data_IF_464051244507
#
_entry.id   IF_464051244507
#
_cell.length_a   1.000
_cell.length_b   1.000
_cell.length_c   1.000
_cell.angle_alpha   90.00
_cell.angle_beta   90.00
_cell.angle_gamma   90.00
#
_symmetry.space_group_name_H-M   'P 1'
#
loop_
_entity.id
_entity.type
_entity.pdbx_description
1 polymer ?
#
# COMPACT_ATOMS: atom_id res chain seq x y z
N UNK A 1 -5.20 1.60 11.21
CA UNK A 1 -5.96 1.45 9.96
C UNK A 1 -6.32 -0.46 9.26
N UNK A 2 -7.08 -0.84 9.31
CA UNK A 2 -7.56 -1.74 9.13
C UNK A 2 -6.74 -2.04 7.11
N UNK A 3 -5.89 -3.43 7.31
CA UNK A 3 -5.13 -4.07 6.14
C UNK A 3 -6.50 -4.53 5.19
N UNK A 4 -6.44 -3.82 3.56
CA UNK A 4 -6.67 -4.37 3.01
C UNK A 4 -6.34 -4.70 1.74
N UNK A 5 -6.60 -5.68 0.93
CA UNK A 5 -6.27 -5.87 -0.34
C UNK A 5 -5.49 -5.04 -1.09
N UNK A 6 -6.36 -4.28 -1.72
CA UNK A 6 -5.89 -2.67 -2.13
C UNK A 6 -4.82 -1.91 -1.33
N UNK A 7 -4.90 -1.44 -0.41
CA UNK A 7 -3.94 -1.08 0.75
C UNK A 7 -2.35 -2.35 0.82
N UNK A 8 -2.53 -3.01 1.13
CA UNK A 8 -1.32 -4.17 0.80
C UNK A 8 -0.78 -4.36 -0.39
N UNK A 9 -1.62 -3.95 -1.84
CA UNK A 9 -1.03 -3.94 -3.23
C UNK A 9 -0.15 -2.62 -3.11
N UNK A 10 -1.15 -1.33 -2.67
CA UNK A 10 -0.04 -0.14 -2.70
C UNK A 10 1.10 -0.10 -1.66
N UNK A 11 1.29 -0.88 -0.99
CA UNK A 11 2.25 -1.19 -0.02
C UNK A 11 3.70 -1.81 -1.23
N UNK A 12 3.04 -2.98 -1.57
CA UNK A 12 4.01 -4.06 -2.09
C UNK A 12 4.53 -3.09 -4.14
N UNK A 13 3.77 -2.23 -4.13
CA UNK A 13 3.93 -1.22 -5.38
C UNK A 13 5.02 -0.25 -4.77
N UNK A 14 4.95 0.47 -4.23
CA UNK A 14 5.62 0.80 -3.10
C UNK A 14 7.25 0.50 -2.62
N UNK A 15 7.21 -0.97 -2.25
CA UNK A 15 8.49 -1.36 -1.99
C UNK A 15 9.41 -2.01 -2.83
N UNK A 16 9.06 -2.52 -3.82
CA UNK A 16 9.06 -2.85 -5.49
C UNK A 16 10.45 -1.46 -6.07
N UNK A 17 9.33 -0.32 -6.21
CA UNK A 17 10.44 0.84 -6.42
C UNK A 17 11.31 1.18 -5.62
N UNK A 18 11.27 0.99 -4.64
CA UNK A 18 12.49 1.09 -3.50
C UNK A 18 13.71 -0.03 -3.66
N UNK A 19 13.06 -1.31 -3.57
CA UNK A 19 13.72 -2.14 -3.96
C UNK A 19 14.48 -2.08 -5.31
N UNK A 20 14.09 -1.67 -6.66
CA UNK A 20 14.72 -1.31 -7.98
C UNK A 20 15.52 -0.20 -7.68
N UNK A 21 15.08 0.93 -7.46
CA UNK A 21 16.01 2.03 -7.16
C UNK A 21 17.59 1.54 -6.18
N UNK A 22 16.95 1.54 -4.96
CA UNK A 22 18.23 0.77 -4.19
C UNK A 22 19.54 0.10 -4.49
N UNK A 23 18.86 -1.02 -5.69
CA UNK A 23 19.60 -1.90 -6.56
C UNK A 23 20.51 -1.31 -7.58
N UNK A 24 19.94 -0.24 -7.92
CA UNK A 24 20.76 1.17 -8.80
C UNK A 24 22.04 1.58 -8.21
N UNK A 25 21.92 2.14 -6.66
CA UNK A 25 22.58 2.37 -5.99
C UNK A 25 23.65 1.20 -5.33
N UNK A 26 23.18 0.01 -5.64
CA UNK A 26 24.36 -1.05 -5.16
C UNK A 26 25.38 -0.85 -6.89
N UNK A 27 25.45 -1.12 -7.67
CA UNK A 27 25.47 -0.98 -8.99
C UNK A 27 26.34 0.34 -9.48
N UNK A 28 26.11 1.28 -8.88
CA UNK A 28 27.00 2.62 -8.62
C UNK A 28 28.64 2.15 -8.81
N UNK A 29 29.24 2.76 -9.90
CA UNK A 29 30.58 2.88 -10.09
C UNK A 29 31.53 4.47 -9.23
N UNK A 30 30.66 5.31 -9.29
CA UNK A 30 30.81 5.91 -9.32
C UNK A 30 31.11 6.45 -7.15
N UNK A 31 30.84 5.38 -6.46
CA UNK A 31 30.71 5.24 -5.17
C UNK A 31 32.11 4.39 -3.98
N UNK A 32 32.30 4.58 -3.28
CA UNK A 32 32.83 3.99 -2.20
C UNK A 32 32.13 2.32 -1.67
N UNK A 33 32.76 1.43 -1.24
CA UNK A 33 32.18 -0.15 -1.49
C UNK A 33 31.54 0.13 0.21
N UNK A 34 31.73 0.95 1.05
CA UNK A 34 31.10 1.42 2.07
C UNK A 34 29.77 1.49 2.16
N UNK A 35 29.24 2.41 0.77
CA UNK A 35 27.97 2.83 0.85
C UNK A 35 26.72 1.67 -0.14
N UNK A 36 28.23 0.88 -1.01
CA UNK A 36 27.44 -0.38 -1.42
C UNK A 36 27.26 -1.57 -0.70
N UNK A 37 27.47 -1.87 0.69
CA UNK A 37 27.34 -2.53 1.66
C UNK A 37 26.28 -2.12 2.45
N UNK A 38 26.41 -0.76 2.61
CA UNK A 38 25.01 -0.64 3.41
C UNK A 38 23.60 -0.70 2.64
N UNK A 39 23.66 0.04 1.58
CA UNK A 39 22.92 -0.37 -0.02
C UNK A 39 21.93 -2.06 -0.19
N UNK A 40 23.68 -2.84 -0.41
CA UNK A 40 23.21 -4.06 -0.25
C UNK A 40 22.38 -4.67 1.37
N UNK A 41 22.52 -4.26 2.55
CA UNK A 41 21.65 -4.61 3.60
C UNK A 41 20.92 -3.74 3.87
N UNK A 42 20.00 -2.64 2.48
CA UNK A 42 19.05 -2.35 2.88
C UNK A 42 17.92 -3.19 1.57
N UNK A 43 18.69 -3.28 0.43
CA UNK A 43 17.69 -4.65 -0.52
C UNK A 43 17.70 -5.76 0.03
N UNK A 44 18.17 -6.28 0.90
CA UNK A 44 18.23 -7.36 1.71
C UNK A 44 16.88 -7.50 2.90
N UNK A 45 16.86 -6.08 3.98
CA UNK A 45 15.84 -5.93 4.84
C UNK A 45 14.15 -5.16 3.93
N UNK A 46 14.51 -4.75 2.62
CA UNK A 46 13.09 -4.51 1.66
C UNK A 46 12.51 -5.89 0.89
N UNK A 47 13.68 -6.52 0.84
CA UNK A 47 13.27 -7.76 0.46
C UNK A 47 12.62 -8.88 1.20
N UNK A 48 12.77 -8.63 2.67
CA UNK A 48 12.09 -9.58 3.80
C UNK A 48 10.89 -8.79 3.67
N UNK A 49 11.25 -7.39 3.95
CA UNK A 49 9.03 -6.75 4.10
C UNK A 49 8.72 -7.44 2.77
N UNK A 50 9.47 -7.02 1.65
CA UNK A 50 8.33 -7.96 0.82
C UNK A 50 7.74 -9.03 0.79
N UNK A 51 8.64 -9.87 0.81
CA UNK A 51 7.89 -11.38 1.19
C UNK A 51 6.82 -11.47 2.23
N UNK A 52 7.55 -10.99 3.40
CA UNK A 52 5.96 -10.71 3.96
C UNK A 52 4.76 -9.99 3.99
N UNK A 53 5.04 -9.11 2.93
CA UNK A 53 3.75 -8.46 2.50
C UNK A 53 2.78 -9.28 0.87
N UNK A 54 3.62 -9.98 0.78
CA UNK A 54 3.32 -11.22 -0.32
C UNK A 54 2.04 -12.16 0.79
N UNK A 55 3.30 -12.52 1.65
CA UNK A 55 2.23 -13.60 2.73
C UNK A 55 0.92 -13.26 3.39
N UNK A 56 1.20 -11.96 3.40
CA UNK A 56 -0.27 -11.26 3.98
C UNK A 56 -1.40 -11.16 3.31
N UNK A 57 -0.75 -10.68 2.15
CA UNK A 57 -1.89 -10.16 0.86
C UNK A 57 -2.15 -11.68 0.18
N UNK A 58 -1.77 -12.89 0.36
CA UNK A 58 -2.30 -14.11 0.25
C UNK A 58 -2.63 -14.79 0.97
N UNK A 59 -2.82 -14.45 2.26
CA UNK A 59 -3.56 -14.97 3.43
C UNK A 59 -4.64 -14.44 3.45
N UNK A 60 -5.05 -13.24 3.92
CA UNK A 60 -6.25 -11.94 3.14
C UNK A 60 -7.08 -12.45 1.83
N UNK A 61 -6.40 -12.46 0.72
CA UNK A 61 -6.91 -13.04 0.05
C UNK A 61 -7.78 -14.12 -0.22
N UNK A 62 -6.59 -15.35 0.15
CA UNK A 62 -7.62 -16.55 0.64
C UNK A 62 -8.31 -16.58 1.61
N UNK A 63 -8.33 -15.79 2.55
CA UNK A 63 -9.69 -15.85 3.74
C UNK A 63 -10.55 -15.21 3.22
N UNK A 64 -10.83 -14.51 2.33
CA UNK A 64 -11.46 -13.64 1.50
C UNK A 64 -12.65 -14.50 0.43
N UNK A 65 -11.49 -15.14 0.03
CA UNK A 65 -12.47 -16.19 -1.15
C UNK A 65 -12.97 -17.35 -0.11
N UNK A 66 -12.67 -17.67 0.92
CA UNK A 66 -13.19 -18.68 1.50
C UNK A 66 -14.47 -18.09 2.35
N UNK A 67 -14.81 -17.11 2.41
CA UNK A 67 -15.60 -16.34 2.95
C UNK A 67 -15.18 -16.26 4.92
N UNK A 68 -13.92 -16.47 5.12
CA UNK A 68 -13.32 -16.22 6.35
C UNK A 68 -13.33 -14.88 6.87
N UNK A 69 -13.34 -14.13 5.68
CA UNK A 69 -13.04 -12.50 5.65
C UNK A 69 -13.96 -11.96 4.90
N UNK A 70 -15.02 -10.79 5.48
CA UNK A 70 -16.27 -10.57 4.81
C UNK A 70 -15.34 -8.93 4.95
N UNK A 71 -15.18 -8.24 3.57
CA UNK A 71 -15.10 -7.00 3.31
C UNK A 71 -16.37 -6.21 3.37
N UNK A 72 -16.32 -5.19 4.49
CA UNK A 72 -17.13 -4.55 4.59
C UNK A 72 -17.13 -2.98 3.57
N UNK A 73 -18.64 -2.83 2.61
CA UNK A 73 -17.62 -1.51 2.07
C UNK A 73 -19.65 -0.53 2.16
N UNK A 74 -18.94 0.36 2.79
CA UNK A 74 -19.63 1.61 3.53
C UNK A 74 -19.66 2.27 2.37
N UNK A 75 -20.85 2.98 2.24
CA UNK A 75 -21.47 3.94 1.02
C UNK A 75 -21.26 5.63 1.50
N UNK A 76 -20.46 6.06 1.38
CA UNK A 76 -20.41 7.88 1.71
C UNK A 76 -21.73 7.95 1.53
N UNK A 77 -22.20 8.96 2.45
CA UNK A 77 -23.91 9.70 2.86
C UNK A 77 -23.05 11.35 3.10
N UNK A 78 -22.80 11.28 1.35
CA UNK A 78 -22.54 12.87 0.71
C UNK A 78 -23.71 14.01 0.91
N UNK A 79 -24.31 14.59 1.95
CA UNK A 79 -25.30 15.45 2.04
C UNK A 79 -25.47 16.40 0.44
N UNK A 80 -24.62 17.12 0.69
CA UNK A 80 -24.14 18.33 -0.11
C UNK A 80 -24.34 17.89 -1.83
N UNK A 81 -24.31 16.40 -1.88
CA UNK A 81 -25.17 15.56 -3.45
C UNK A 81 -25.89 15.95 -3.69
N UNK A 82 -27.21 15.57 -2.15
CA UNK A 82 -28.63 15.55 -2.52
C UNK A 82 -29.53 17.21 -2.04
N UNK A 83 -29.89 17.94 -3.25
CA UNK A 83 -30.58 19.11 -2.93
C UNK A 83 -31.45 19.02 -2.34
N UNK A 84 -32.50 17.76 -1.17
CA UNK A 84 -32.95 18.24 -0.58
C UNK A 84 -32.33 18.42 0.73
N UNK A 85 -30.87 18.50 1.04
CA UNK A 85 -30.41 18.41 2.51
C UNK A 85 -29.50 20.02 2.47
N UNK A 86 -30.10 20.92 1.37
CA UNK A 86 -29.48 22.01 1.12
C UNK A 86 -30.83 22.90 1.67
N UNK A 87 -30.49 23.52 3.31
CA UNK A 87 -31.11 24.15 4.00
C UNK A 87 -31.13 25.96 2.96
N UNK A 88 -31.92 25.87 2.32
CA UNK A 88 -31.86 27.64 1.86
C UNK A 88 -32.79 28.10 0.43
N UNK A 89 -34.10 27.98 0.71
CA UNK A 89 -35.55 28.43 0.35
C UNK A 89 -36.17 28.94 1.14
N UNK A 90 -35.85 29.68 2.08
CA UNK A 90 -36.76 30.53 3.11
C UNK A 90 -36.91 31.76 1.47
N UNK A 91 -38.91 32.01 1.41
CA UNK A 91 -39.23 32.95 0.51
C UNK A 91 -38.53 34.82 1.19
N UNK A 92 -37.93 35.23 -0.03
CA UNK A 92 -37.39 36.68 0.12
C UNK A 92 -39.08 37.05 0.09
#
# INVERSE_FOLDING_TARGET
>A
MAETIGSLADKLSIIQLKIYHMRQQVARTDVDETHKEASRAKVAVMETQRADLEEELTKLASDVAAGRVRLKIYRQFKMYNDPRYRSGALPV
#
